data_IF_608312471932
#
_entry.id   IF_608312471932
#
_cell.length_a   1.000
_cell.length_b   1.000
_cell.length_c   1.000
_cell.angle_alpha   90.00
_cell.angle_beta   90.00
_cell.angle_gamma   90.00
#
_symmetry.space_group_name_H-M   'P 1'
#
loop_
_entity.id
_entity.type
_entity.pdbx_description
1 polymer ?
#
# COMPACT_ATOMS: atom_id res chain seq x y z
N UNK A 1 -2.64 21.10 27.40
CA UNK A 1 -3.69 20.26 28.55
C UNK A 1 -4.54 20.84 29.58
N UNK A 2 -3.99 21.95 30.12
CA UNK A 2 -5.01 22.67 30.64
C UNK A 2 -5.71 23.49 30.43
N UNK A 3 -5.83 24.77 29.30
CA UNK A 3 -6.73 25.08 28.23
C UNK A 3 -7.58 24.40 27.52
N UNK A 4 -7.18 23.32 27.21
CA UNK A 4 -7.88 22.21 26.15
C UNK A 4 -9.45 21.83 27.45
N UNK A 5 -8.98 21.56 28.49
CA UNK A 5 -10.33 20.78 29.32
C UNK A 5 -11.18 22.13 29.69
N UNK A 6 -10.58 23.35 29.98
CA UNK A 6 -11.42 24.48 30.73
C UNK A 6 -12.07 25.22 29.31
N UNK A 7 -11.65 24.66 27.96
CA UNK A 7 -12.90 25.13 26.81
C UNK A 7 -13.47 24.31 26.45
N UNK A 8 -13.41 23.43 26.52
CA UNK A 8 -14.42 21.84 26.26
C UNK A 8 -15.50 21.99 26.86
N UNK A 9 -15.35 22.12 28.59
CA UNK A 9 -15.60 22.26 29.99
C UNK A 9 -16.97 23.39 29.31
N UNK A 10 -16.36 24.64 29.07
CA UNK A 10 -17.50 25.59 28.83
C UNK A 10 -18.09 25.55 27.32
N UNK A 11 -17.56 24.69 26.58
CA UNK A 11 -18.14 24.34 24.94
C UNK A 11 -19.66 23.70 25.62
N UNK A 12 -19.46 22.63 26.53
CA UNK A 12 -20.64 21.34 26.85
C UNK A 12 -21.65 22.29 27.78
N UNK A 13 -21.13 22.83 28.63
CA UNK A 13 -21.98 23.63 29.44
C UNK A 13 -22.75 24.68 28.82
N UNK A 14 -22.46 25.43 27.20
CA UNK A 14 -22.92 26.01 26.40
C UNK A 14 -23.87 25.52 25.51
N UNK A 15 -23.38 24.16 25.27
CA UNK A 15 -24.18 23.14 24.25
C UNK A 15 -24.56 21.53 24.64
N UNK A 16 -25.18 21.18 25.81
CA UNK A 16 -25.15 19.68 26.58
C UNK A 16 -25.76 18.82 25.33
N UNK A 17 -26.70 19.48 24.61
CA UNK A 17 -27.33 18.25 23.92
C UNK A 17 -26.76 17.94 23.02
N UNK A 18 -25.45 18.23 22.38
CA UNK A 18 -25.07 18.52 20.99
C UNK A 18 -23.44 17.96 21.31
N UNK A 19 -22.66 18.24 22.84
CA UNK A 19 -21.32 18.26 22.89
C UNK A 19 -21.10 17.20 24.33
N UNK A 20 -22.52 17.11 25.04
CA UNK A 20 -22.16 16.45 26.62
C UNK A 20 -22.13 14.86 26.32
N UNK A 21 -21.05 14.61 26.69
CA UNK A 21 -20.92 12.75 26.46
C UNK A 21 -22.21 12.02 27.13
N UNK A 22 -23.28 11.59 26.61
CA UNK A 22 -24.14 11.16 26.85
C UNK A 22 -24.13 9.00 25.92
N UNK A 23 -24.26 8.18 26.47
CA UNK A 23 -24.46 6.91 26.40
C UNK A 23 -26.07 6.73 27.04
N UNK A 24 -26.93 6.14 26.01
CA UNK A 24 -28.13 5.51 26.81
C UNK A 24 -28.76 6.28 28.05
N UNK A 25 -28.51 7.42 27.98
CA UNK A 25 -29.12 8.49 28.63
C UNK A 25 -28.82 9.13 29.98
N UNK A 26 -27.53 8.33 30.56
CA UNK A 26 -26.39 8.48 31.48
C UNK A 26 -25.22 9.64 30.77
N UNK A 27 -24.93 10.19 31.70
CA UNK A 27 -23.64 11.03 31.46
C UNK A 27 -22.06 10.47 31.56
N UNK A 28 -21.50 10.00 30.88
CA UNK A 28 -20.16 9.44 30.84
C UNK A 28 -19.22 10.04 31.69
N UNK A 29 -18.39 9.66 32.85
CA UNK A 29 -17.01 10.49 32.91
C UNK A 29 -17.63 12.13 33.50
N UNK A 30 -16.72 13.11 32.85
CA UNK A 30 -16.76 14.80 33.34
C UNK A 30 -17.73 14.96 32.33
N UNK A 31 -18.51 14.52 31.62
CA UNK A 31 -19.49 14.83 30.55
C UNK A 31 -18.84 15.31 28.95
N UNK A 32 -17.16 15.65 29.37
CA UNK A 32 -16.75 16.93 28.20
C UNK A 32 -15.42 15.81 27.49
N UNK A 33 -15.04 14.50 28.40
CA UNK A 33 -13.93 13.80 27.90
C UNK A 33 -13.62 13.77 26.64
N UNK A 34 -14.61 13.06 25.76
CA UNK A 34 -14.35 12.79 24.61
C UNK A 34 -13.81 14.46 23.79
N UNK A 35 -14.40 15.29 24.06
CA UNK A 35 -14.26 16.58 23.55
C UNK A 35 -12.62 16.93 23.79
N UNK A 36 -12.64 16.88 24.99
CA UNK A 36 -11.05 17.21 25.39
C UNK A 36 -10.30 16.24 24.78
N UNK A 37 -10.17 15.07 24.60
CA UNK A 37 -9.53 14.37 23.44
C UNK A 37 -9.26 14.68 22.24
N UNK A 38 -10.65 15.11 21.45
CA UNK A 38 -10.73 15.50 20.33
C UNK A 38 -9.36 16.85 19.90
N UNK A 39 -10.11 17.40 21.15
CA UNK A 39 -9.31 19.06 20.99
C UNK A 39 -7.52 18.90 20.67
N UNK A 40 -6.71 18.05 22.26
CA UNK A 40 -5.66 17.39 22.12
C UNK A 40 -5.01 16.72 20.81
N UNK A 41 -5.80 15.91 20.13
CA UNK A 41 -5.48 15.54 19.16
C UNK A 41 -5.24 16.73 18.03
N UNK A 42 -6.03 17.30 17.87
CA UNK A 42 -6.13 18.48 16.42
C UNK A 42 -4.73 19.13 16.85
N UNK A 43 -4.74 20.14 18.28
CA UNK A 43 -3.74 20.72 18.88
C UNK A 43 -2.13 20.30 18.45
N UNK A 44 -2.24 19.01 18.88
CA UNK A 44 -1.06 18.10 18.42
C UNK A 44 -1.01 17.56 17.00
N UNK A 45 -1.65 17.53 15.74
CA UNK A 45 -1.45 17.24 14.81
C UNK A 45 -1.12 18.61 14.03
N UNK A 46 -1.57 19.97 14.87
CA UNK A 46 -1.22 20.96 13.78
C UNK A 46 0.45 21.41 14.26
N UNK A 47 0.77 20.78 15.71
CA UNK A 47 1.95 20.52 16.28
C UNK A 47 3.22 19.83 15.35
N UNK A 48 2.25 18.83 15.03
CA UNK A 48 3.74 17.94 13.86
C UNK A 48 4.37 18.18 12.97
N UNK A 49 5.52 19.00 12.80
CA UNK A 49 6.47 19.31 11.71
C UNK A 49 5.93 18.57 10.69
N UNK A 50 5.83 18.96 9.78
CA UNK A 50 6.07 18.22 8.58
C UNK A 50 6.70 17.21 7.46
N UNK A 51 7.68 17.05 7.90
CA UNK A 51 8.58 16.33 7.57
C UNK A 51 8.37 14.54 7.90
N UNK A 52 8.13 13.99 7.31
CA UNK A 52 8.12 12.47 7.29
C UNK A 52 8.65 11.91 7.73
N UNK A 53 8.92 11.86 9.34
CA UNK A 53 10.37 10.90 9.45
C UNK A 53 9.53 9.65 9.41
N UNK A 54 10.05 9.09 8.71
CA UNK A 54 10.20 7.36 8.61
C UNK A 54 11.16 6.56 9.59
N UNK A 55 10.81 7.22 11.06
CA UNK A 55 11.22 6.62 12.09
C UNK A 55 11.22 4.81 12.09
N UNK A 56 11.90 4.06 11.16
CA UNK A 56 11.60 2.63 11.47
C UNK A 56 11.59 2.83 13.21
N UNK A 57 10.37 2.42 14.30
CA UNK A 57 10.51 2.28 15.47
C UNK A 57 11.16 1.15 15.90
N UNK A 58 12.64 1.73 17.31
CA UNK A 58 12.66 1.22 18.21
C UNK A 58 12.37 0.63 19.10
N UNK A 59 12.39 -0.38 19.49
CA UNK A 59 11.74 -1.16 20.76
C UNK A 59 12.52 -0.33 21.61
N UNK A 60 11.31 0.49 22.11
CA UNK A 60 11.74 1.20 23.83
C UNK A 60 10.74 0.34 24.82
N UNK A 61 11.48 -0.85 25.26
CA UNK A 61 11.45 -1.59 26.79
C UNK A 61 11.16 -0.28 28.06
N UNK A 62 9.77 0.57 27.93
CA UNK A 62 9.59 1.20 29.73
C UNK A 62 8.35 0.63 29.99
N UNK A 63 8.46 0.38 31.57
CA UNK A 63 7.90 -0.24 32.00
C UNK A 63 7.02 0.67 32.41
N UNK A 64 5.80 1.33 32.20
CA UNK A 64 4.47 1.96 33.40
C UNK A 64 3.27 1.71 32.50
N UNK A 65 2.45 0.85 33.52
CA UNK A 65 1.13 1.34 33.77
C UNK A 65 -0.22 0.99 32.51
N UNK A 66 -0.64 -0.25 32.77
CA UNK A 66 -2.02 -0.34 33.14
C UNK A 66 -2.64 0.78 31.99
N UNK A 67 -3.00 0.39 30.87
CA UNK A 67 -4.02 0.73 29.83
C UNK A 67 -4.13 -0.15 29.29
N UNK A 68 -5.79 -0.85 28.55
CA UNK A 68 -6.20 -1.84 28.07
C UNK A 68 -5.43 -1.48 26.35
N UNK A 69 -4.06 -0.97 26.01
CA UNK A 69 -3.48 -0.61 25.08
C UNK A 69 -3.09 -1.84 24.47
N UNK A 70 -3.39 -2.46 23.56
CA UNK A 70 -3.01 -3.50 22.50
C UNK A 70 -1.22 -3.31 22.85
N UNK A 71 -0.79 -3.84 22.92
CA UNK A 71 1.19 -3.94 22.93
C UNK A 71 1.45 -3.19 21.37
N UNK A 72 2.96 -2.61 21.84
CA UNK A 72 3.24 -2.17 20.10
C UNK A 72 3.56 -2.82 18.93
N UNK A 73 3.65 -4.86 19.66
CA UNK A 73 4.48 -5.08 19.03
C UNK A 73 3.30 -6.33 18.41
N UNK A 74 1.93 -6.36 18.98
CA UNK A 74 0.92 -6.84 18.75
C UNK A 74 0.30 -6.31 17.89
N UNK A 75 0.22 -4.68 17.85
CA UNK A 75 -0.32 -3.75 17.14
C UNK A 75 0.14 -3.84 15.63
N UNK A 76 1.61 -4.04 15.48
CA UNK A 76 2.49 -4.03 14.84
C UNK A 76 2.47 -5.21 13.99
N UNK A 77 2.48 -6.44 14.42
CA UNK A 77 1.50 -7.98 13.88
C UNK A 77 0.72 -7.80 13.06
N UNK A 78 -0.64 -6.80 13.82
CA UNK A 78 -1.65 -6.81 13.43
C UNK A 78 -1.93 -5.92 11.85
N UNK A 79 -0.83 -5.03 12.13
CA UNK A 79 -0.80 -4.25 11.05
C UNK A 79 -0.09 -4.97 9.56
N UNK A 80 0.93 -5.66 10.07
CA UNK A 80 2.09 -6.20 9.05
C UNK A 80 1.04 -7.68 8.29
N UNK A 81 -0.34 -7.97 8.70
CA UNK A 81 -0.96 -8.98 8.57
C UNK A 81 -2.16 -8.38 8.19
N UNK A 82 -2.57 -6.89 7.68
CA UNK A 82 -4.11 -6.17 7.27
C UNK A 82 -3.68 -6.77 5.83
N UNK A 83 -5.02 -7.21 5.99
CA UNK A 83 -5.87 -7.51 4.10
C UNK A 83 -5.29 -9.10 3.97
N UNK A 84 -4.04 -9.46 4.47
CA UNK A 84 -4.16 -10.97 3.96
C UNK A 84 -4.31 -12.04 5.00
N UNK A 85 -4.73 -13.21 4.51
CA UNK A 85 -5.91 -14.21 5.01
C UNK A 85 -5.36 -15.65 5.45
N UNK A 86 -3.74 -15.62 4.61
CA UNK A 86 -2.76 -16.55 4.87
C UNK A 86 -1.59 -16.17 5.33
N UNK A 87 -1.18 -15.16 6.08
CA UNK A 87 -0.08 -14.65 5.71
C UNK A 87 1.26 -15.71 6.83
N UNK A 88 0.65 -16.22 7.17
CA UNK A 88 1.31 -17.08 8.30
C UNK A 88 0.81 -18.83 8.25
N UNK A 89 1.56 -19.31 7.49
CA UNK A 89 0.66 -20.55 6.94
C UNK A 89 2.41 -21.68 8.24
N UNK A 90 1.54 -22.02 9.22
CA UNK A 90 2.56 -22.79 10.31
C UNK A 90 2.71 -24.53 10.05
N UNK A 91 1.72 -25.05 9.41
CA UNK A 91 1.51 -26.29 8.99
C UNK A 91 1.76 -26.62 7.46
N UNK A 92 2.82 -27.41 7.18
CA UNK A 92 2.74 -28.18 5.80
C UNK A 92 1.49 -28.41 5.51
N UNK A 93 1.09 -28.23 4.15
CA UNK A 93 -0.24 -29.13 2.97
C UNK A 93 0.12 -30.74 3.49
N UNK A 94 -1.24 -31.31 3.87
CA UNK A 94 -1.28 -32.32 4.61
C UNK A 94 -0.84 -33.41 2.89
N UNK A 95 -0.53 -32.97 1.89
CA UNK A 95 -0.24 -33.85 0.35
C UNK A 95 1.28 -33.66 0.35
N UNK A 96 1.76 -32.45 1.08
CA UNK A 96 3.01 -32.05 0.67
C UNK A 96 3.89 -32.46 1.75
N UNK A 97 5.65 -32.99 1.03
CA UNK A 97 6.90 -32.75 2.41
C UNK A 97 7.65 -31.86 1.74
N UNK A 98 8.10 -31.66 2.88
CA UNK A 98 9.45 -30.92 2.27
C UNK A 98 10.54 -30.82 1.23
N UNK A 99 10.74 -31.99 1.14
CA UNK A 99 11.05 -33.06 0.09
C UNK A 99 10.18 -32.41 -1.57
N UNK A 100 8.88 -33.22 -1.08
CA UNK A 100 7.99 -32.47 -2.47
C UNK A 100 8.31 -30.49 -2.93
N UNK A 101 8.36 -30.10 -1.90
CA UNK A 101 8.52 -28.67 -1.86
C UNK A 101 9.50 -27.97 -2.97
N UNK A 102 10.41 -28.74 -1.94
CA UNK A 102 11.85 -28.30 -2.63
C UNK A 102 11.82 -28.99 -4.23
N UNK A 103 11.71 -29.90 -4.47
CA UNK A 103 11.76 -30.36 -6.19
C UNK A 103 10.52 -29.47 -6.62
N UNK A 104 9.41 -29.01 -6.41
CA UNK A 104 8.52 -27.86 -6.68
C UNK A 104 9.16 -26.63 -7.22
N UNK A 105 9.82 -25.83 -6.29
CA UNK A 105 10.96 -25.33 -6.17
C UNK A 105 11.64 -25.14 -7.45
N UNK A 106 12.66 -25.97 -7.54
CA UNK A 106 13.90 -26.40 -8.36
C UNK A 106 13.12 -26.73 -9.48
N UNK A 107 11.79 -27.58 -9.42
CA UNK A 107 11.24 -27.23 -11.20
C UNK A 107 10.62 -25.64 -11.22
N UNK A 108 10.66 -25.34 -10.62
CA UNK A 108 9.89 -23.64 -10.96
C UNK A 108 11.03 -22.71 -11.86
N UNK A 109 12.36 -22.94 -10.79
CA UNK A 109 13.51 -22.52 -11.61
C UNK A 109 13.82 -23.36 -12.65
N UNK A 110 13.66 -23.84 -13.25
CA UNK A 110 14.12 -24.52 -14.59
C UNK A 110 13.00 -24.08 -15.54
N UNK A 111 11.86 -24.34 -15.37
CA UNK A 111 11.02 -23.93 -16.00
C UNK A 111 11.43 -22.09 -16.26
N UNK A 112 11.37 -21.21 -15.32
CA UNK A 112 11.75 -19.78 -15.47
C UNK A 112 13.08 -19.93 -16.85
N UNK A 113 14.07 -20.64 -16.61
CA UNK A 113 14.80 -20.72 -17.92
C UNK A 113 14.37 -20.97 -19.20
N UNK A 114 13.13 -21.19 -19.41
CA UNK A 114 12.77 -22.54 -20.50
C UNK A 114 11.84 -21.41 -21.20
N UNK A 115 11.55 -20.77 -22.19
CA UNK A 115 10.43 -19.64 -22.91
C UNK A 115 9.40 -20.58 -23.10
N UNK A 116 9.26 -22.08 -22.82
CA UNK A 116 8.13 -22.52 -23.64
C UNK A 116 6.97 -23.19 -21.63
N UNK A 117 7.53 -22.84 -20.61
CA UNK A 117 6.87 -22.87 -19.20
C UNK A 117 5.15 -22.72 -19.30
N UNK A 118 4.39 -24.32 -19.52
CA UNK A 118 3.13 -23.64 -19.51
C UNK A 118 2.74 -23.01 -18.41
N UNK A 119 1.66 -22.12 -18.60
CA UNK A 119 0.99 -21.11 -17.41
C UNK A 119 0.50 -21.91 -16.62
N UNK A 120 -0.18 -23.03 -16.76
CA UNK A 120 -1.28 -23.73 -15.46
C UNK A 120 -0.25 -23.98 -14.77
N UNK A 121 0.33 -25.44 -15.42
CA UNK A 121 1.49 -25.55 -14.27
C UNK A 121 2.14 -24.78 -13.44
N UNK A 122 2.97 -23.50 -13.83
CA UNK A 122 3.54 -22.67 -13.10
C UNK A 122 2.21 -22.27 -12.11
N UNK A 123 0.98 -21.63 -12.30
CA UNK A 123 0.20 -21.49 -11.59
C UNK A 123 0.03 -22.77 -10.15
N UNK A 124 -0.19 -23.81 -10.78
CA UNK A 124 -0.21 -25.09 -9.62
C UNK A 124 0.76 -25.35 -8.69
N UNK A 125 2.23 -25.47 -9.32
CA UNK A 125 3.45 -25.27 -8.75
C UNK A 125 3.76 -23.60 -7.58
N UNK A 126 3.31 -22.99 -8.14
CA UNK A 126 2.79 -21.96 -7.41
C UNK A 126 2.23 -21.97 -5.89
N UNK A 127 1.22 -22.34 -6.41
CA UNK A 127 0.12 -22.41 -5.77
C UNK A 127 0.25 -23.72 -4.36
N UNK A 128 0.97 -24.69 -4.62
CA UNK A 128 1.26 -25.98 -4.05
C UNK A 128 2.20 -25.52 -3.20
N UNK A 129 3.36 -24.81 -3.51
CA UNK A 129 4.23 -24.09 -2.76
C UNK A 129 4.25 -22.69 -2.24
N UNK A 130 3.10 -22.40 -1.93
CA UNK A 130 2.89 -21.38 -1.16
C UNK A 130 3.66 -21.77 0.30
N UNK A 131 3.16 -22.30 0.86
CA UNK A 131 4.20 -22.63 2.34
C UNK A 131 5.55 -22.38 2.62
N UNK A 132 6.29 -22.95 1.49
CA UNK A 132 7.97 -22.43 1.46
C UNK A 132 8.24 -21.54 0.98
N UNK A 133 7.58 -20.49 0.30
CA UNK A 133 7.60 -19.55 -0.16
C UNK A 133 6.89 -17.87 0.87
N UNK A 134 5.56 -18.61 1.55
CA UNK A 134 5.75 -17.59 2.82
C UNK A 134 6.40 -17.94 3.93
N UNK A 135 7.06 -19.22 4.39
CA UNK A 135 8.38 -19.63 5.28
C UNK A 135 9.80 -18.19 4.84
N UNK A 136 9.69 -18.83 3.77
CA UNK A 136 10.96 -17.47 3.28
C UNK A 136 10.72 -16.18 3.71
N UNK A 137 9.65 -15.67 2.96
CA UNK A 137 9.52 -14.35 3.29
C UNK A 137 9.69 -13.72 5.27
N UNK A 138 8.39 -15.02 6.02
CA UNK A 138 8.59 -14.43 7.12
C UNK A 138 9.94 -14.47 8.23
N UNK A 139 10.74 -15.67 7.79
CA UNK A 139 12.19 -15.48 7.76
C UNK A 139 12.87 -14.28 7.47
N UNK A 140 12.96 -13.30 7.04
CA UNK A 140 13.16 -12.23 6.53
C UNK A 140 14.12 -12.31 5.37
N UNK A 141 14.32 -13.54 4.52
CA UNK A 141 15.55 -14.01 3.14
C UNK A 141 15.34 -12.67 2.35
N UNK A 142 16.61 -12.25 1.98
CA UNK A 142 16.32 -10.88 1.11
C UNK A 142 15.96 -10.90 -0.46
N UNK A 143 15.43 -9.79 -0.45
CA UNK A 143 14.66 -9.68 -2.01
C UNK A 143 15.63 -10.15 -3.63
N UNK A 144 17.25 -10.20 -3.39
CA UNK A 144 17.97 -11.33 -4.39
C UNK A 144 17.67 -12.46 -4.16
N UNK A 145 17.53 -13.07 -2.55
CA UNK A 145 17.63 -14.92 -2.49
C UNK A 145 15.86 -14.86 -2.71
N UNK A 146 15.07 -14.36 -3.02
CA UNK A 146 13.50 -14.21 -3.10
C UNK A 146 13.29 -14.61 -4.54
N UNK A 147 14.21 -13.98 -5.29
CA UNK A 147 14.12 -13.55 -6.96
C UNK A 147 15.35 -15.04 -7.35
N UNK A 148 16.59 -14.90 -6.74
CA UNK A 148 16.60 -16.43 -7.04
C UNK A 148 16.64 -17.62 -6.97
N UNK A 149 15.52 -17.82 -5.45
CA UNK A 149 14.68 -18.84 -5.20
C UNK A 149 13.71 -19.20 -5.97
N UNK A 150 12.69 -18.17 -6.28
CA UNK A 150 11.32 -18.18 -6.44
C UNK A 150 11.03 -17.10 -8.08
N UNK A 151 11.88 -17.30 -9.07
CA UNK A 151 11.96 -16.17 -10.11
C UNK A 151 10.20 -15.88 -10.44
N UNK A 152 9.84 -16.67 -10.83
CA UNK A 152 8.18 -16.31 -11.34
C UNK A 152 7.66 -15.98 -10.50
N UNK A 153 8.01 -15.37 -8.79
CA UNK A 153 7.13 -14.39 -8.46
C UNK A 153 7.57 -12.95 -8.50
N UNK A 154 8.49 -12.59 -9.12
CA UNK A 154 9.02 -11.42 -9.74
C UNK A 154 8.34 -11.18 -11.42
N UNK A 155 7.65 -11.94 -11.59
CA UNK A 155 6.79 -11.76 -13.11
C UNK A 155 5.35 -12.03 -12.81
N UNK A 156 4.76 -11.40 -13.75
CA UNK A 156 3.19 -10.99 -13.25
C UNK A 156 2.36 -12.23 -12.93
N UNK A 157 2.64 -13.34 -13.95
CA UNK A 157 1.91 -14.65 -13.32
C UNK A 157 1.98 -15.09 -11.87
N UNK A 158 3.33 -15.14 -11.48
CA UNK A 158 3.46 -15.78 -10.21
C UNK A 158 3.16 -14.87 -8.94
N UNK A 159 3.52 -13.61 -9.33
CA UNK A 159 3.39 -12.53 -8.00
C UNK A 159 1.24 -12.97 -8.21
N UNK A 160 0.60 -12.30 -9.32
CA UNK A 160 -0.70 -12.70 -9.46
C UNK A 160 -1.08 -13.72 -8.28
N UNK A 161 -0.66 -15.34 -8.47
CA UNK A 161 -1.45 -16.59 -7.46
C UNK A 161 -0.62 -16.15 -6.44
N UNK A 162 0.53 -15.81 -5.99
CA UNK A 162 0.92 -15.24 -4.53
C UNK A 162 0.11 -14.20 -4.34
N UNK A 163 -0.15 -13.31 -4.65
CA UNK A 163 -1.04 -12.36 -4.23
C UNK A 163 -2.35 -12.96 -3.70
N UNK A 164 -3.45 -13.51 -4.51
CA UNK A 164 -4.23 -14.10 -4.38
C UNK A 164 -4.56 -15.38 -3.35
N UNK A 165 -3.25 -16.02 -3.21
CA UNK A 165 -3.06 -16.69 -2.16
C UNK A 165 -2.98 -16.05 -1.07
N UNK A 166 -2.44 -15.00 -0.63
CA UNK A 166 -2.31 -14.30 0.17
C UNK A 166 -3.44 -13.35 0.64
N UNK A 167 -4.22 -12.70 -0.15
CA UNK A 167 -5.21 -12.08 0.34
C UNK A 167 -6.51 -12.47 -0.21
N UNK A 168 -6.90 -13.48 -1.07
CA UNK A 168 -7.86 -14.14 -1.44
C UNK A 168 -8.49 -12.73 -2.73
N UNK A 169 -7.57 -11.95 -2.80
CA UNK A 169 -8.08 -10.85 -4.10
C UNK A 169 -7.22 -11.55 -5.48
N UNK A 170 -8.77 -11.54 -6.34
CA UNK A 170 -7.84 -11.80 -7.76
C UNK A 170 -7.25 -10.02 -7.78
N UNK A 171 -5.97 -9.75 -8.39
CA UNK A 171 -5.62 -8.62 -8.51
C UNK A 171 -6.07 -8.03 -9.41
N UNK A 172 -5.86 -8.38 -10.80
CA UNK A 172 -5.83 -8.53 -11.84
C UNK A 172 -7.79 -7.48 -12.33
N UNK A 173 -8.12 -8.74 -12.09
CA UNK A 173 -9.41 -8.26 -11.86
C UNK A 173 -10.11 -7.25 -11.04
N UNK A 174 -9.94 -7.24 -9.95
CA UNK A 174 -10.06 -6.48 -8.87
C UNK A 174 -9.21 -4.49 -9.69
N UNK A 175 -8.10 -4.29 -9.89
CA UNK A 175 -7.92 -3.62 -10.51
C UNK A 175 -8.82 -2.73 -11.73
N UNK A 176 -8.94 -4.04 -12.34
CA UNK A 176 -10.22 -3.48 -13.87
C UNK A 176 -11.16 -3.29 -13.90
N UNK A 177 -11.40 -3.84 -12.93
CA UNK A 177 -13.11 -3.53 -12.61
C UNK A 177 -13.16 -2.03 -11.64
N UNK A 178 -12.25 -1.50 -10.73
CA UNK A 178 -11.72 -1.09 -9.94
C UNK A 178 -11.98 0.70 -11.18
N UNK A 179 -10.84 0.78 -11.89
CA UNK A 179 -10.56 1.28 -13.37
C UNK A 179 -12.34 1.85 -13.59
N UNK A 180 -12.71 0.37 -14.11
CA UNK A 180 -14.31 0.70 -14.98
C UNK A 180 -15.00 1.69 -14.07
N UNK A 181 -15.18 1.17 -12.62
CA UNK A 181 -16.13 1.64 -12.13
C UNK A 181 -16.04 3.18 -12.09
N UNK A 182 -14.64 3.26 -11.57
CA UNK A 182 -14.45 4.21 -10.88
C UNK A 182 -13.09 5.61 -11.49
N UNK A 183 -12.61 5.13 -12.59
CA UNK A 183 -11.88 5.53 -13.65
C UNK A 183 -12.06 7.17 -13.93
N UNK A 184 -13.26 6.63 -15.04
CA UNK A 184 -13.66 8.04 -15.84
C UNK A 184 -14.14 9.09 -14.63
N UNK A 185 -15.12 8.87 -13.29
CA UNK A 185 -15.09 9.73 -12.38
C UNK A 185 -13.91 10.44 -12.58
N UNK A 186 -12.98 9.76 -11.64
CA UNK A 186 -11.76 10.40 -11.03
C UNK A 186 -11.33 11.17 -11.88
N UNK A 187 -10.83 10.68 -13.75
CA UNK A 187 -10.76 11.35 -14.77
C UNK A 187 -11.54 13.59 -14.96
N UNK A 188 -12.78 12.82 -15.09
CA UNK A 188 -13.40 14.00 -15.23
C UNK A 188 -13.62 14.79 -13.58
N UNK A 189 -13.36 13.84 -12.85
CA UNK A 189 -13.27 15.02 -11.24
C UNK A 189 -11.91 16.17 -11.39
N UNK A 190 -10.46 15.48 -12.14
CA UNK A 190 -9.52 16.46 -12.86
C UNK A 190 -9.28 17.17 -13.54
N UNK A 191 -10.13 17.06 -14.71
CA UNK A 191 -10.32 17.63 -15.34
C UNK A 191 -11.23 19.03 -15.76
N UNK A 192 -12.28 18.90 -14.54
CA UNK A 192 -13.18 19.72 -14.57
C UNK A 192 -13.72 20.70 -13.67
N UNK A 193 -12.58 19.71 -11.99
CA UNK A 193 -12.64 20.76 -11.19
C UNK A 193 -11.10 20.78 -10.97
N UNK A 194 -10.65 19.85 -10.95
CA UNK A 194 -8.95 20.32 -10.64
C UNK A 194 -8.37 21.26 -11.15
N UNK A 195 -8.94 21.38 -12.49
CA UNK A 195 -8.11 21.73 -13.43
C UNK A 195 -7.93 23.90 -13.48
N UNK A 196 -9.01 24.10 -12.33
CA UNK A 196 -8.31 25.49 -11.83
C UNK A 196 -7.89 25.63 -10.17
N UNK A 197 -6.78 24.01 -9.81
CA UNK A 197 -6.57 24.29 -8.38
C UNK A 197 -5.56 24.63 -8.32
N UNK A 198 -4.94 24.97 -9.03
CA UNK A 198 -3.01 25.52 -8.80
C UNK A 198 -2.69 25.54 -10.43
N UNK A 199 -1.88 26.78 -10.48
CA UNK A 199 -1.12 27.37 -12.27
C UNK A 199 -0.19 26.01 -12.76
N UNK A 200 0.67 25.28 -11.71
CA UNK A 200 1.58 23.95 -11.85
C UNK A 200 0.06 22.62 -12.39
N UNK A 201 -0.85 22.82 -11.96
CA UNK A 201 -2.18 21.46 -12.23
C UNK A 201 -2.66 22.18 -13.75
N UNK A 202 -2.76 23.22 -13.90
CA UNK A 202 -3.25 23.28 -15.33
C UNK A 202 -2.21 23.54 -16.50
N UNK A 203 -0.97 24.19 -16.45
CA UNK A 203 -0.20 23.50 -17.04
C UNK A 203 0.53 22.29 -17.60
N UNK A 204 0.31 21.56 -16.20
CA UNK A 204 0.41 20.06 -16.62
C UNK A 204 -0.82 19.63 -17.71
N UNK A 205 -1.99 19.69 -17.22
CA UNK A 205 -3.07 19.16 -17.92
C UNK A 205 -2.88 19.48 -19.34
N UNK A 206 -2.60 21.05 -19.75
CA UNK A 206 -2.61 21.53 -20.79
C UNK A 206 -1.14 20.86 -21.44
N UNK A 207 -0.03 20.22 -21.36
CA UNK A 207 0.75 19.31 -21.35
C UNK A 207 0.01 18.40 -22.11
N UNK A 208 -0.62 17.43 -20.84
CA UNK A 208 -1.11 16.32 -21.48
C UNK A 208 -1.81 16.04 -22.40
N UNK A 209 -2.61 17.37 -22.47
CA UNK A 209 -4.00 17.17 -23.66
C UNK A 209 -3.46 17.46 -25.23
N UNK A 210 -2.01 18.00 -24.99
CA UNK A 210 -1.13 18.72 -25.99
C UNK A 210 -0.57 17.34 -26.29
N UNK A 211 -0.34 16.51 -25.85
CA UNK A 211 0.80 15.45 -25.92
C UNK A 211 -0.14 14.02 -26.22
N UNK A 212 -1.60 14.41 -25.82
CA UNK A 212 -2.49 13.26 -26.44
C UNK A 212 -2.72 13.56 -27.55
N UNK A 213 -3.02 14.58 -28.36
CA UNK A 213 -3.24 14.52 -29.86
C UNK A 213 -4.46 14.35 -29.85
N UNK A 214 -4.79 13.10 -30.97
CA UNK A 214 -5.67 12.53 -31.50
C UNK A 214 -6.00 10.82 -30.58
N UNK A 215 -5.06 10.79 -30.08
CA UNK A 215 -5.07 9.41 -29.38
C UNK A 215 -5.92 9.33 -28.42
N UNK A 216 -6.73 8.40 -28.52
CA UNK A 216 -8.38 7.58 -27.78
C UNK A 216 -7.90 6.05 -27.26
N UNK A 217 -8.02 6.09 -25.74
CA UNK A 217 -8.01 4.75 -25.55
C UNK A 217 -8.09 4.59 -24.09
N UNK A 218 -8.07 3.41 -23.52
CA UNK A 218 -8.54 3.14 -22.02
C UNK A 218 -6.98 3.34 -21.83
N UNK A 219 -5.90 2.53 -22.40
CA UNK A 219 -4.37 2.61 -21.85
C UNK A 219 -3.95 4.39 -21.42
N UNK A 220 -4.10 4.86 -22.61
CA UNK A 220 -4.15 6.96 -22.34
C UNK A 220 -5.16 7.31 -21.26
N UNK A 221 -6.34 7.03 -20.99
CA UNK A 221 -6.88 7.58 -19.96
C UNK A 221 -6.07 7.05 -18.58
N UNK A 222 -5.54 5.54 -18.25
CA UNK A 222 -5.43 5.26 -17.02
C UNK A 222 -3.66 6.30 -17.24
N UNK A 223 -2.99 6.39 -18.86
CA UNK A 223 -2.21 7.25 -18.37
C UNK A 223 -2.11 8.62 -17.85
N UNK A 224 -2.67 9.19 -18.44
CA UNK A 224 -3.35 10.61 -17.92
C UNK A 224 -3.96 10.88 -16.33
N UNK A 225 -4.78 9.44 -16.10
CA UNK A 225 -5.18 10.01 -14.66
C UNK A 225 -3.77 9.82 -14.23
N UNK A 226 -2.92 8.77 -13.97
CA UNK A 226 -1.72 8.97 -13.10
C UNK A 226 -1.32 10.11 -13.22
N UNK A 227 -0.77 10.73 -14.13
CA UNK A 227 -0.16 11.84 -14.51
C UNK A 227 -0.78 12.91 -13.56
N UNK A 228 -1.89 12.87 -13.84
CA UNK A 228 -2.60 14.42 -13.19
C UNK A 228 -2.92 14.03 -11.70
N UNK A 229 -3.03 12.54 -11.26
CA UNK A 229 -3.06 12.86 -9.83
C UNK A 229 -1.81 12.82 -9.38
N UNK A 230 -0.53 12.71 -9.91
CA UNK A 230 0.67 13.15 -9.09
C UNK A 230 1.08 14.92 -9.13
N UNK A 231 0.38 15.15 -10.43
CA UNK A 231 -0.10 16.67 -10.44
C UNK A 231 -0.63 17.14 -9.11
N UNK A 232 -1.82 16.46 -8.80
CA UNK A 232 -2.75 16.55 -8.12
C UNK A 232 -2.27 17.00 -6.60
N UNK A 233 -1.32 15.83 -6.34
CA UNK A 233 -0.78 15.92 -4.99
C UNK A 233 0.71 16.79 -5.16
N UNK A 234 1.21 17.37 -6.01
CA UNK A 234 2.59 18.07 -6.08
C UNK A 234 3.59 17.29 -5.86
N UNK A 235 3.56 15.92 -6.53
CA UNK A 235 4.32 14.92 -6.44
C UNK A 235 5.29 15.24 -8.21
N UNK A 236 6.52 15.06 -8.34
CA UNK A 236 7.18 15.06 -9.38
C UNK A 236 6.95 13.79 -10.26
N UNK A 237 7.19 13.45 -11.19
CA UNK A 237 6.94 12.91 -12.15
C UNK A 237 8.00 11.52 -12.16
N UNK A 238 9.57 12.34 -12.01
CA UNK A 238 10.69 11.24 -11.11
C UNK A 238 10.33 10.63 -9.91
N UNK A 239 9.40 10.90 -8.96
CA UNK A 239 8.93 10.48 -7.93
C UNK A 239 8.79 8.70 -8.45
N UNK A 240 8.05 8.64 -9.43
CA UNK A 240 7.11 7.38 -9.94
C UNK A 240 8.04 6.74 -11.10
N UNK A 241 8.23 7.67 -12.14
CA UNK A 241 9.10 7.00 -13.26
C UNK A 241 10.46 7.24 -13.11
N UNK A 242 11.16 6.28 -13.33
CA UNK A 242 12.45 6.28 -13.69
C UNK A 242 13.13 5.84 -15.10
N UNK A 243 13.18 6.90 -15.85
CA UNK A 243 13.31 6.81 -16.98
C UNK A 243 14.92 6.27 -17.35
N UNK A 244 14.96 5.18 -17.94
CA UNK A 244 15.99 5.01 -18.62
C UNK A 244 16.36 5.00 -20.33
N UNK A 245 17.73 4.53 -21.19
CA UNK A 245 17.70 4.45 -22.29
C UNK A 245 16.35 3.67 -22.93
N UNK A 246 16.10 3.66 -24.06
CA UNK A 246 15.19 2.46 -24.52
C UNK A 246 15.40 1.13 -24.73
N UNK A 247 17.13 1.30 -25.53
CA UNK A 247 17.84 -0.09 -25.35
C UNK A 247 18.35 -0.79 -23.68
N UNK A 248 18.49 -0.08 -22.55
CA UNK A 248 18.96 -0.53 -21.65
C UNK A 248 17.92 -1.87 -21.35
N UNK A 249 18.66 -2.86 -20.89
CA UNK A 249 18.46 -4.18 -20.04
C UNK A 249 17.78 -3.86 -18.60
N UNK A 250 17.36 -4.48 -18.12
CA UNK A 250 16.46 -4.73 -16.77
C UNK A 250 17.69 -4.93 -15.87
N UNK A 251 19.15 -5.56 -16.48
CA UNK A 251 20.13 -5.54 -15.46
C UNK A 251 21.26 -4.47 -15.67
N UNK A 252 21.26 -3.49 -15.85
CA UNK A 252 21.65 -2.25 -16.41
C UNK A 252 21.28 -1.06 -15.66
N UNK A 253 19.92 -1.38 -15.10
CA UNK A 253 19.31 -0.26 -14.29
C UNK A 253 20.49 0.03 -12.92
N UNK A 254 20.81 1.02 -12.77
CA UNK A 254 21.81 1.35 -11.77
C UNK A 254 21.00 2.00 -10.58
N UNK A 255 20.61 0.26 -9.52
CA UNK A 255 19.77 0.40 -8.45
C UNK A 255 20.26 1.41 -7.15
N UNK A 256 21.42 2.03 -7.21
CA UNK A 256 21.77 2.80 -6.55
C UNK A 256 21.23 4.59 -6.88
N UNK A 257 20.88 4.58 -7.86
CA UNK A 257 19.88 5.53 -8.43
C UNK A 257 18.56 5.52 -8.63
N UNK A 258 18.30 4.54 -8.04
CA UNK A 258 16.89 4.46 -7.99
C UNK A 258 16.27 5.13 -6.45
N UNK A 259 15.11 5.82 -6.49
CA UNK A 259 14.68 5.94 -5.48
C UNK A 259 14.26 4.73 -4.57
N UNK A 260 14.37 4.77 -2.79
CA UNK A 260 13.86 3.93 -2.14
C UNK A 260 12.56 3.47 -2.16
N UNK A 261 11.55 4.20 -2.45
CA UNK A 261 9.98 4.16 -3.30
C UNK A 261 9.52 3.14 -4.10
N UNK A 262 8.71 2.63 -3.91
CA UNK A 262 8.43 2.07 -5.44
C UNK A 262 8.41 3.20 -6.90
N UNK A 263 9.09 2.87 -8.17
CA UNK A 263 9.20 3.44 -9.14
C UNK A 263 8.74 2.45 -10.16
N UNK A 264 8.49 2.59 -11.53
CA UNK A 264 8.51 2.21 -12.62
C UNK A 264 9.51 2.50 -13.72
N UNK A 265 10.09 1.49 -14.14
CA UNK A 265 11.26 1.69 -14.76
C UNK A 265 10.48 1.92 -16.56
N UNK A 266 10.89 2.94 -16.75
CA UNK A 266 10.14 3.50 -18.19
C UNK A 266 11.48 3.59 -19.12
N UNK A 267 12.11 2.74 -20.18
CA UNK A 267 12.30 2.85 -21.19
C UNK A 267 11.64 3.40 -22.36
#
# INVERSE_FOLDING_TARGET
KKHSTDVAAKMVAKYPSSLQDVIEGDIVGTGYHSLVKQLQNRIENVRRTSTPKIRKRKHQTDDSDQTDEIPLEERAAMQDTYGCIKWNVKFLPLEETQESQKQKMEKLKVMFQHSDANPEEVKCLMKSTFYTQRQHVNQGKSIKCLREEWPFWFDELGMSVHFMELTGIDLKETFTRNLDLKGKRLLDYMTTVCVNKSKKFLQNYARLQRMRGQRSGCSDDVIEMILLLLSYFDEEEESMFFHVEDTCLAEEVQLEQVPLTPVVIVC
#
